data_IF_736859801390
#
_entry.id   IF_736859801390
#
_cell.length_a   1.000
_cell.length_b   1.000
_cell.length_c   1.000
_cell.angle_alpha   90.00
_cell.angle_beta   90.00
_cell.angle_gamma   90.00
#
_symmetry.space_group_name_H-M   'P 1'
#
loop_
_entity.id
_entity.type
_entity.pdbx_description
1 polymer ?
#
# COMPACT_ATOMS: atom_id res chain seq x y z
N UNK A 1 -20.70 -25.66 -17.72
CA UNK A 1 -19.07 -25.58 -16.85
C UNK A 1 -18.42 -26.76 -16.66
N UNK A 2 -17.83 -27.53 -16.89
CA UNK A 2 -17.38 -29.35 -16.29
C UNK A 2 -16.37 -28.54 -15.21
N UNK A 3 -17.17 -29.29 -13.82
CA UNK A 3 -16.65 -29.22 -12.47
C UNK A 3 -15.01 -29.12 -12.37
N UNK A 4 -14.20 -29.70 -13.47
CA UNK A 4 -12.93 -29.91 -13.27
C UNK A 4 -12.12 -28.87 -13.93
N UNK A 5 -13.09 -27.82 -14.63
CA UNK A 5 -12.35 -26.79 -15.11
C UNK A 5 -12.47 -25.52 -14.00
N UNK A 6 -13.18 -25.67 -13.19
CA UNK A 6 -13.59 -24.62 -11.98
C UNK A 6 -12.22 -24.84 -11.28
N UNK A 7 -12.10 -26.35 -10.65
CA UNK A 7 -11.06 -26.75 -9.35
C UNK A 7 -9.46 -26.47 -10.04
N UNK A 8 -9.24 -26.57 -11.68
CA UNK A 8 -8.04 -26.60 -11.90
C UNK A 8 -7.67 -24.62 -12.28
N UNK A 9 -8.54 -23.71 -12.51
CA UNK A 9 -8.40 -22.31 -12.27
C UNK A 9 -7.77 -22.37 -10.57
N UNK A 10 -8.75 -22.39 -9.97
CA UNK A 10 -8.58 -22.38 -8.50
C UNK A 10 -6.98 -22.76 -7.64
N UNK A 11 -6.94 -24.00 -8.20
CA UNK A 11 -5.48 -24.52 -8.14
C UNK A 11 -4.54 -23.87 -9.10
N UNK A 12 -4.64 -23.38 -10.22
CA UNK A 12 -3.54 -22.58 -10.55
C UNK A 12 -3.26 -20.71 -10.02
N UNK A 13 -4.55 -20.68 -9.87
CA UNK A 13 -4.25 -19.02 -8.98
C UNK A 13 -3.73 -19.61 -7.32
N UNK A 14 -4.02 -20.27 -6.48
CA UNK A 14 -3.35 -20.55 -5.41
C UNK A 14 -1.92 -21.35 -5.36
N UNK A 15 -1.45 -21.83 -6.48
CA UNK A 15 -0.44 -22.20 -7.12
C UNK A 15 0.93 -20.23 -7.82
N UNK A 16 0.08 -19.80 -8.53
CA UNK A 16 0.24 -18.15 -8.94
C UNK A 16 0.66 -17.62 -7.55
N UNK A 17 -0.75 -17.71 -6.62
CA UNK A 17 -0.11 -16.98 -5.09
C UNK A 17 1.15 -17.38 -4.62
N UNK A 18 1.73 -18.70 -4.24
CA UNK A 18 2.27 -19.22 -3.70
C UNK A 18 3.42 -19.11 -4.27
N UNK A 19 3.54 -18.98 -5.57
CA UNK A 19 4.85 -18.48 -6.28
C UNK A 19 5.32 -16.97 -6.37
N UNK A 20 4.12 -15.92 -5.83
CA UNK A 20 4.42 -15.09 -5.85
C UNK A 20 4.62 -14.37 -4.58
N UNK A 21 4.27 -14.94 -3.36
CA UNK A 21 4.52 -15.08 -1.99
C UNK A 21 6.58 -15.43 -1.92
N UNK A 22 6.81 -16.36 -2.55
CA UNK A 22 8.17 -16.73 -2.81
C UNK A 22 9.00 -16.13 -3.69
N UNK A 23 8.59 -14.69 -4.62
CA UNK A 23 8.71 -14.01 -5.78
C UNK A 23 9.00 -12.97 -4.49
N UNK A 24 8.24 -12.77 -3.79
CA UNK A 24 8.52 -11.35 -2.75
C UNK A 24 9.21 -12.02 -1.59
N UNK A 25 9.42 -13.19 -1.16
CA UNK A 25 10.53 -13.05 0.05
C UNK A 25 11.87 -13.08 -0.90
N UNK A 26 12.08 -13.75 -2.31
CA UNK A 26 13.76 -13.59 -2.87
C UNK A 26 13.50 -12.28 -2.97
N UNK A 27 12.83 -11.33 -3.11
CA UNK A 27 13.11 -9.32 -3.78
C UNK A 27 13.43 -9.34 -2.51
N UNK A 28 12.89 -9.45 -0.93
CA UNK A 28 13.27 -8.48 0.18
C UNK A 28 14.93 -9.24 0.26
N UNK A 29 15.06 -10.42 0.32
CA UNK A 29 16.26 -10.82 0.77
C UNK A 29 17.22 -10.15 -0.15
N UNK A 30 16.87 -10.18 -1.64
CA UNK A 30 17.87 -9.90 -2.38
C UNK A 30 18.08 -7.97 -2.44
N UNK A 31 16.55 -7.75 -1.66
CA UNK A 31 17.15 -6.29 -1.22
C UNK A 31 18.29 -5.87 -0.58
N UNK A 32 18.76 -6.85 0.83
CA UNK A 32 19.19 -6.71 1.91
C UNK A 32 20.98 -6.93 1.38
N UNK A 33 21.04 -7.85 0.16
CA UNK A 33 22.48 -7.56 0.06
C UNK A 33 22.91 -6.28 -1.08
N UNK A 34 22.36 -5.39 -1.05
CA UNK A 34 22.68 -4.11 -1.76
C UNK A 34 23.52 -3.31 0.00
N UNK A 35 24.88 -2.98 -0.90
CA UNK A 35 25.79 -2.23 0.29
C UNK A 35 24.99 -1.05 1.17
N UNK A 36 24.99 -1.07 2.14
CA UNK A 36 24.62 -0.38 3.45
C UNK A 36 25.81 0.59 3.58
N UNK A 37 26.96 0.46 3.63
CA UNK A 37 27.71 1.77 3.55
C UNK A 37 27.49 2.46 2.20
N UNK A 38 27.22 2.43 0.91
CA UNK A 38 26.57 3.44 0.17
C UNK A 38 25.40 3.77 0.09
N UNK A 39 23.97 3.20 1.07
CA UNK A 39 22.99 3.76 1.49
C UNK A 39 22.77 4.81 2.69
N UNK A 40 24.23 4.85 3.75
CA UNK A 40 24.42 5.55 4.50
C UNK A 40 24.90 6.74 4.30
N UNK A 41 26.00 6.58 3.64
CA UNK A 41 26.59 7.54 2.90
C UNK A 41 25.32 8.56 1.94
N UNK A 42 24.26 7.98 1.26
CA UNK A 42 23.42 8.27 0.65
C UNK A 42 22.76 9.59 1.10
N UNK A 43 22.11 8.64 2.34
CA UNK A 43 21.34 9.30 3.40
C UNK A 43 21.85 10.35 4.25
N UNK A 44 23.05 10.39 4.68
CA UNK A 44 24.04 11.10 5.45
C UNK A 44 24.06 12.51 5.00
N UNK A 45 24.33 12.33 3.33
CA UNK A 45 24.38 13.45 2.51
C UNK A 45 23.41 14.66 2.18
N UNK A 46 21.99 13.81 1.51
CA UNK A 46 21.30 13.77 1.88
C UNK A 46 20.42 14.62 3.06
N UNK A 47 20.90 14.31 4.53
CA UNK A 47 20.39 15.23 5.62
C UNK A 47 21.03 16.46 5.77
N UNK A 48 22.69 16.52 5.65
CA UNK A 48 23.11 17.53 5.39
C UNK A 48 22.95 18.62 4.41
N UNK A 49 22.56 18.09 3.22
CA UNK A 49 22.19 18.95 2.04
C UNK A 49 20.94 19.65 2.32
N UNK A 50 19.80 19.14 4.16
CA UNK A 50 18.88 19.07 3.73
C UNK A 50 17.46 18.84 2.94
N UNK A 51 18.06 17.72 1.97
CA UNK A 51 17.08 17.12 0.78
C UNK A 51 16.63 16.19 1.16
N UNK A 52 16.46 15.74 2.30
CA UNK A 52 15.84 14.78 3.40
C UNK A 52 16.14 15.46 5.24
N UNK A 53 14.95 16.26 4.71
CA UNK A 53 14.53 16.70 6.63
C UNK A 53 13.46 15.75 7.02
N UNK A 54 13.79 15.00 8.29
CA UNK A 54 13.28 13.97 9.22
C UNK A 54 12.55 15.11 10.11
N UNK A 55 12.42 16.24 10.02
CA UNK A 55 11.30 17.00 10.78
C UNK A 55 9.68 16.83 10.12
N UNK A 56 8.53 17.53 10.73
CA UNK A 56 7.50 17.75 10.84
C UNK A 56 7.28 18.69 9.59
N UNK A 57 6.85 18.60 8.07
CA UNK A 57 6.91 19.22 6.67
C UNK A 57 5.49 19.32 6.22
N UNK A 58 5.09 20.20 6.84
CA UNK A 58 4.01 20.96 5.37
C UNK A 58 4.21 21.22 4.06
N UNK A 59 3.47 20.81 3.36
CA UNK A 59 3.80 20.74 1.47
C UNK A 59 3.19 22.08 1.72
N UNK A 60 3.37 22.23 0.29
CA UNK A 60 2.81 24.05 -0.17
C UNK A 60 1.17 23.74 -0.30
N UNK A 61 0.53 22.62 0.07
CA UNK A 61 -1.05 22.87 -0.20
C UNK A 61 -1.59 22.27 1.11
N UNK A 62 -0.64 22.95 2.20
CA UNK A 62 -0.64 22.63 3.78
C UNK A 62 -1.34 21.07 4.35
N UNK A 63 -1.04 19.95 3.62
CA UNK A 63 -0.97 18.70 4.23
C UNK A 63 0.29 18.37 5.02
N UNK A 64 0.71 17.74 6.35
CA UNK A 64 1.45 17.58 6.53
C UNK A 64 2.65 15.89 5.96
N UNK A 65 3.45 16.00 5.99
CA UNK A 65 4.31 14.95 4.73
C UNK A 65 4.64 14.22 5.66
N UNK A 66 4.14 13.11 5.40
CA UNK A 66 4.25 11.53 6.28
C UNK A 66 6.02 11.09 6.46
N UNK A 67 6.74 11.85 7.15
CA UNK A 67 8.20 11.59 7.29
C UNK A 67 8.62 10.77 8.39
N UNK A 68 7.55 10.05 9.38
CA UNK A 68 8.23 8.78 9.76
C UNK A 68 7.96 7.68 9.02
N UNK A 69 7.39 7.46 8.23
CA UNK A 69 7.10 6.35 7.13
C UNK A 69 8.11 5.88 6.13
N UNK A 70 8.74 7.32 5.66
CA UNK A 70 9.78 7.56 5.09
C UNK A 70 11.21 6.77 5.92
N UNK A 71 11.76 7.72 7.24
CA UNK A 71 12.45 6.91 7.69
C UNK A 71 12.78 5.72 7.98
N UNK A 72 11.15 5.30 8.01
CA UNK A 72 11.32 3.49 8.34
C UNK A 72 11.99 3.19 7.17
N UNK A 73 11.39 3.19 5.71
CA UNK A 73 11.49 3.28 4.56
C UNK A 73 12.99 3.17 4.05
N UNK A 74 13.66 4.46 4.27
CA UNK A 74 14.87 4.37 3.74
C UNK A 74 16.05 3.57 4.54
N UNK A 75 15.55 3.83 6.25
CA UNK A 75 16.79 2.89 6.52
C UNK A 75 16.30 1.56 6.90
N UNK A 76 15.30 0.56 6.24
CA UNK A 76 15.15 -0.44 6.60
C UNK A 76 16.65 -1.50 6.04
N UNK A 77 16.86 -2.41 6.96
CA UNK A 77 18.21 -3.21 6.68
C UNK A 77 19.01 -2.45 7.23
N UNK A 78 18.99 -1.34 7.64
CA UNK A 78 20.42 -0.68 8.35
C UNK A 78 20.50 -0.64 9.70
N UNK A 79 21.99 -1.05 9.99
CA UNK A 79 22.08 -2.03 11.57
C UNK A 79 21.65 -3.42 11.77
N UNK A 80 21.88 -3.90 13.07
CA UNK A 80 22.06 -5.05 12.83
C UNK A 80 20.58 -5.62 14.12
N UNK A 81 20.18 -6.45 13.76
CA UNK A 81 19.08 -7.23 14.37
C UNK A 81 19.71 -7.97 16.07
N UNK A 82 19.32 -7.56 17.29
CA UNK A 82 19.71 -8.05 18.07
C UNK A 82 19.40 -9.88 17.91
N UNK A 83 20.63 -10.26 18.82
CA UNK A 83 20.37 -12.10 18.72
C UNK A 83 20.09 -13.08 17.45
N UNK A 84 20.47 -12.50 15.99
CA UNK A 84 20.48 -13.09 14.98
C UNK A 84 22.23 -12.89 13.91
N UNK A 85 22.07 -13.89 14.05
CA UNK A 85 23.29 -14.56 13.45
C UNK A 85 24.10 -14.50 11.55
N UNK A 86 22.89 -14.38 11.15
CA UNK A 86 22.54 -15.26 9.93
C UNK A 86 22.25 -14.12 8.70
N UNK A 87 22.60 -13.89 7.97
CA UNK A 87 22.15 -12.79 6.71
C UNK A 87 20.68 -13.16 6.42
N UNK A 88 20.27 -14.23 6.57
CA UNK A 88 18.98 -14.58 5.97
C UNK A 88 17.90 -14.22 7.14
N UNK A 89 18.47 -14.37 8.65
CA UNK A 89 17.72 -13.81 9.92
C UNK A 89 17.80 -12.05 9.60
N UNK A 90 18.80 -11.99 9.61
CA UNK A 90 18.65 -10.18 9.32
C UNK A 90 17.68 -9.44 8.22
N UNK A 91 17.74 -10.37 7.15
CA UNK A 91 16.82 -10.14 5.75
C UNK A 91 15.25 -10.35 6.68
N UNK A 92 15.05 -11.28 7.46
CA UNK A 92 13.71 -11.63 8.15
C UNK A 92 13.01 -10.52 9.37
N UNK A 93 14.53 -10.08 9.82
CA UNK A 93 14.26 -8.93 11.21
C UNK A 93 13.57 -7.70 10.78
N UNK A 94 13.87 -7.14 9.53
CA UNK A 94 13.19 -6.50 9.10
C UNK A 94 13.91 -5.29 10.13
N UNK A 95 15.01 -4.38 9.79
CA UNK A 95 15.44 -4.13 10.81
C UNK A 95 15.56 -2.36 10.48
N UNK A 96 15.04 -1.73 11.52
CA UNK A 96 15.19 -0.39 10.85
C UNK A 96 15.20 0.37 12.45
N UNK A 97 16.36 1.71 11.39
CA UNK A 97 16.81 3.09 12.53
C UNK A 97 16.00 4.16 13.47
N UNK A 98 14.50 4.02 13.47
CA UNK A 98 13.66 5.07 13.30
C UNK A 98 13.03 4.00 14.56
N UNK A 99 13.45 3.99 15.81
CA UNK A 99 12.40 3.35 16.70
C UNK A 99 11.20 4.46 17.23
N UNK A 100 11.60 5.27 17.61
CA UNK A 100 10.84 6.40 18.14
C UNK A 100 10.82 7.62 17.34
N UNK A 101 10.69 7.67 16.26
CA UNK A 101 10.73 8.73 14.99
C UNK A 101 11.82 8.53 14.27
N UNK A 102 11.95 10.10 13.71
CA UNK A 102 13.16 10.36 12.85
C UNK A 102 14.22 11.12 13.95
N UNK A 103 14.46 11.23 15.07
CA UNK A 103 14.76 12.10 15.99
C UNK A 103 16.05 11.87 16.21
N UNK A 104 16.30 10.78 16.22
CA UNK A 104 18.02 10.57 16.52
C UNK A 104 18.47 9.86 15.36
N UNK A 105 17.62 9.84 14.18
CA UNK A 105 18.22 9.22 12.76
C UNK A 105 19.73 10.12 12.86
N UNK A 106 20.36 10.87 12.58
CA UNK A 106 21.47 12.04 12.05
C UNK A 106 22.54 10.77 12.81
N UNK A 107 21.97 10.86 14.12
CA UNK A 107 23.50 10.64 15.06
C UNK A 107 23.87 8.70 15.13
N UNK A 108 22.52 8.13 14.35
CA UNK A 108 22.72 6.87 14.43
C UNK A 108 23.09 6.94 13.03
N UNK A 109 22.96 7.43 11.57
CA UNK A 109 23.22 7.52 10.53
C UNK A 109 24.67 7.99 10.41
N UNK A 110 25.49 8.94 11.76
CA UNK A 110 26.57 8.86 11.72
C UNK A 110 27.60 8.11 12.15
N UNK A 111 27.25 7.17 13.72
CA UNK A 111 27.35 5.80 13.92
C UNK A 111 27.70 4.89 12.78
N UNK A 112 26.96 4.85 12.00
CA UNK A 112 27.47 4.12 10.93
C UNK A 112 28.33 3.74 10.27
N UNK A 113 27.98 5.83 9.43
CA UNK A 113 29.43 5.98 8.76
C UNK A 113 30.58 5.66 9.34
N UNK A 114 30.52 5.95 10.95
CA UNK A 114 31.90 5.70 11.58
C UNK A 114 32.51 4.36 11.97
N UNK A 115 31.65 3.07 11.30
CA UNK A 115 31.65 1.64 11.06
C UNK A 115 31.25 1.34 13.03
N UNK A 116 30.99 1.89 13.19
CA UNK A 116 30.30 1.68 14.68
C UNK A 116 28.65 0.85 14.57
N UNK A 117 28.73 -0.56 15.43
CA UNK A 117 27.63 -1.16 15.25
C UNK A 117 26.43 -0.60 15.99
N UNK A 118 24.94 -0.59 15.25
CA UNK A 118 24.17 0.18 15.76
C UNK A 118 22.92 -0.92 15.67
N UNK A 119 22.49 -1.35 17.17
CA UNK A 119 21.31 -2.10 16.59
C UNK A 119 20.08 -1.27 16.16
N UNK A 120 19.75 -1.58 15.75
CA UNK A 120 18.28 -1.78 14.72
C UNK A 120 17.26 -1.98 15.67
N UNK A 121 15.82 -1.49 15.13
CA UNK A 121 14.67 -2.11 15.92
C UNK A 121 14.13 -2.78 14.95
N UNK A 122 13.86 -4.56 15.07
CA UNK A 122 13.20 -5.41 14.41
C UNK A 122 11.98 -4.52 13.62
N UNK A 123 11.51 -4.88 12.94
CA UNK A 123 10.00 -4.74 11.87
C UNK A 123 9.45 -5.82 11.46
N UNK A 124 9.78 -7.05 11.71
CA UNK A 124 9.19 -8.27 10.82
C UNK A 124 7.78 -8.57 10.48
N UNK A 125 7.04 -7.34 10.94
CA UNK A 125 5.49 -7.40 11.01
C UNK A 125 5.27 -7.05 9.47
N UNK A 126 5.32 -7.00 8.65
CA UNK A 126 5.46 -6.63 7.61
C UNK A 126 6.45 -7.19 6.19
N UNK A 127 6.74 -7.07 5.20
CA UNK A 127 7.09 -7.25 3.77
C UNK A 127 7.80 -6.35 3.36
N UNK A 128 7.71 -5.49 3.78
CA UNK A 128 8.75 -3.90 3.06
C UNK A 128 8.95 -4.04 1.75
N UNK A 129 7.93 -4.48 1.18
CA UNK A 129 8.24 -4.49 -0.31
C UNK A 129 8.35 -3.06 -1.44
N UNK A 130 8.64 -2.31 -0.33
CA UNK A 130 9.38 -0.66 -0.76
C UNK A 130 10.87 -1.29 -1.23
N UNK A 131 11.29 -1.71 0.09
CA UNK A 131 12.88 -2.22 0.02
C UNK A 131 13.11 -2.32 -1.07
N UNK A 132 12.84 -3.19 -2.21
CA UNK A 132 13.62 -4.13 -3.36
C UNK A 132 14.17 -3.11 -4.33
N UNK A 133 13.07 -1.68 -3.91
CA UNK A 133 13.06 -0.53 -5.29
C UNK A 133 14.33 0.55 -4.56
N UNK A 134 13.91 1.11 -2.95
CA UNK A 134 14.58 1.73 -2.45
C UNK A 134 15.82 1.76 -2.40
N UNK A 135 16.27 0.66 -1.16
CA UNK A 135 17.55 0.28 -1.24
C UNK A 135 18.61 -0.02 -2.49
N UNK A 136 18.50 -0.41 -3.79
CA UNK A 136 19.16 0.03 -4.73
C UNK A 136 19.38 1.28 -5.36
N UNK A 137 17.92 2.00 -5.28
CA UNK A 137 17.92 3.40 -5.84
C UNK A 137 18.76 4.31 -4.64
N UNK A 138 18.70 4.05 -3.40
CA UNK A 138 19.42 4.69 -2.58
C UNK A 138 21.47 4.52 -2.87
N UNK A 139 21.26 3.38 -3.01
CA UNK A 139 23.00 2.82 -3.10
C UNK A 139 23.72 3.41 -4.36
N UNK A 140 22.71 3.83 -5.18
CA UNK A 140 23.48 4.38 -6.28
C UNK A 140 23.16 5.65 -6.87
N UNK A 141 21.87 5.95 -6.43
CA UNK A 141 21.30 7.55 -6.69
C UNK A 141 21.33 8.26 -5.56
N UNK A 142 20.47 9.93 -5.47
CA UNK A 142 20.10 10.11 -4.37
C UNK A 142 18.82 9.89 -3.97
N UNK A 143 18.09 10.99 -2.66
CA UNK A 143 17.19 10.67 -2.47
C UNK A 143 15.79 11.76 -3.21
N UNK A 144 16.50 12.67 -3.54
CA UNK A 144 15.61 13.50 -4.63
C UNK A 144 15.48 12.54 -6.04
N UNK A 145 16.18 11.87 -6.28
CA UNK A 145 15.98 10.96 -8.14
C UNK A 145 15.30 9.86 -7.21
N UNK A 146 15.29 8.98 -6.30
CA UNK A 146 14.48 8.11 -5.76
C UNK A 146 12.93 8.42 -5.78
N UNK A 147 12.80 9.81 -5.14
CA UNK A 147 11.26 10.14 -5.09
C UNK A 147 11.20 10.87 -6.40
N UNK A 148 11.70 11.14 -7.13
CA UNK A 148 11.53 11.49 -8.85
C UNK A 148 10.78 10.07 -9.43
N UNK A 149 11.56 9.03 -9.69
CA UNK A 149 11.18 7.92 -9.58
C UNK A 149 9.73 7.67 -9.57
N UNK A 150 9.38 7.20 -8.19
CA UNK A 150 7.96 7.02 -7.50
C UNK A 150 6.70 8.20 -8.10
N UNK A 151 7.17 9.29 -8.01
CA UNK A 151 6.61 9.85 -8.44
C UNK A 151 5.89 9.84 -9.88
N UNK A 152 6.87 9.52 -10.67
CA UNK A 152 7.14 8.83 -12.30
C UNK A 152 6.34 7.66 -12.38
N UNK A 153 5.84 6.62 -11.53
CA UNK A 153 5.63 5.84 -10.92
C UNK A 153 4.44 5.83 -11.04
N UNK A 154 3.84 6.48 -10.16
CA UNK A 154 2.42 7.07 -9.46
C UNK A 154 1.65 8.08 -10.55
N UNK A 155 2.28 9.13 -11.36
CA UNK A 155 1.75 9.61 -12.42
C UNK A 155 1.34 8.81 -13.55
N UNK A 156 2.41 7.66 -13.62
CA UNK A 156 2.25 6.56 -15.35
C UNK A 156 1.20 5.62 -14.23
N UNK A 157 0.77 5.23 -13.13
CA UNK A 157 -0.38 4.47 -12.82
C UNK A 157 -1.82 5.14 -13.13
N UNK A 158 -1.60 6.48 -12.49
CA UNK A 158 -2.85 7.39 -12.45
C UNK A 158 -3.17 7.14 -13.75
N UNK A 159 -2.18 7.47 -15.05
CA UNK A 159 -2.61 7.80 -16.58
C UNK A 159 -2.81 6.55 -17.31
N UNK A 160 -2.44 6.10 -16.73
CA UNK A 160 -3.01 4.08 -17.12
C UNK A 160 -4.31 3.75 -16.57
N UNK A 161 -4.78 4.65 -15.54
CA UNK A 161 -6.27 3.97 -14.73
C UNK A 161 -7.20 5.05 -15.46
N UNK A 162 -6.98 5.93 -15.53
CA UNK A 162 -7.43 7.46 -16.16
C UNK A 162 -8.10 6.53 -17.56
N UNK A 163 -6.79 6.27 -18.03
CA UNK A 163 -7.25 6.08 -19.42
C UNK A 163 -8.31 4.91 -19.62
N UNK A 164 -7.72 3.72 -18.78
CA UNK A 164 -8.51 2.22 -18.84
C UNK A 164 -9.93 2.88 -18.04
N UNK A 165 -10.44 4.04 -17.63
CA UNK A 165 -11.75 4.49 -17.45
C UNK A 165 -12.39 4.72 -18.56
N UNK A 166 -11.60 5.55 -19.46
CA UNK A 166 -12.22 6.48 -20.56
C UNK A 166 -12.32 5.55 -21.94
N UNK A 167 -11.76 4.68 -21.76
CA UNK A 167 -11.61 3.35 -22.80
C UNK A 167 -12.77 2.69 -22.31
N UNK A 168 -13.29 2.65 -21.03
CA UNK A 168 -13.96 1.66 -20.59
C UNK A 168 -15.68 2.37 -20.75
N UNK A 169 -15.50 3.59 -19.64
CA UNK A 169 -16.52 3.89 -19.82
C UNK A 169 -17.04 5.74 -20.16
N UNK A 170 -15.99 6.19 -21.07
CA UNK A 170 -15.80 7.40 -22.03
C UNK A 170 -15.69 8.54 -21.14
N UNK A 171 -15.10 9.69 -21.80
CA UNK A 171 -14.25 10.77 -21.31
C UNK A 171 -15.50 11.09 -19.84
N UNK A 172 -17.15 11.10 -20.11
CA UNK A 172 -17.46 11.93 -18.71
C UNK A 172 -17.02 11.00 -17.51
N UNK A 173 -16.75 9.57 -17.92
CA UNK A 173 -16.42 9.05 -16.29
C UNK A 173 -15.52 9.16 -16.29
N UNK A 174 -14.17 9.06 -16.69
CA UNK A 174 -12.65 9.57 -16.75
C UNK A 174 -12.64 10.95 -15.67
N UNK A 175 -13.14 11.86 -16.25
CA UNK A 175 -13.57 13.14 -15.65
C UNK A 175 -14.50 13.10 -14.06
N UNK A 176 -15.11 12.58 -14.20
CA UNK A 176 -16.22 13.03 -12.49
C UNK A 176 -15.60 11.72 -11.94
N UNK A 177 -14.54 10.53 -11.97
CA UNK A 177 -13.92 9.64 -11.19
C UNK A 177 -12.29 10.08 -10.85
N UNK A 178 -11.77 11.01 -11.74
CA UNK A 178 -10.32 11.43 -11.41
C UNK A 178 -10.32 12.99 -11.09
N UNK A 179 -11.80 13.44 -10.66
CA UNK A 179 -11.74 14.54 -10.23
C UNK A 179 -11.44 14.76 -8.98
N UNK A 180 -12.51 13.83 -8.38
CA UNK A 180 -12.59 14.39 -6.65
C UNK A 180 -11.47 12.91 -6.34
N UNK A 181 -11.03 12.46 -7.27
CA UNK A 181 -9.93 11.38 -6.34
C UNK A 181 -8.43 12.30 -6.02
N UNK A 182 -8.44 12.84 -7.41
CA UNK A 182 -7.76 14.09 -6.80
C UNK A 182 -7.44 15.67 -5.92
N UNK A 183 -8.78 15.62 -5.69
CA UNK A 183 -9.36 16.72 -4.89
C UNK A 183 -9.52 16.79 -3.56
N UNK A 184 -10.06 15.04 -3.22
CA UNK A 184 -10.12 14.16 -2.12
C UNK A 184 -9.50 13.72 -0.95
N UNK A 185 -8.09 13.31 -2.17
CA UNK A 185 -7.39 12.69 -1.81
C UNK A 185 -5.61 13.66 -1.59
N UNK A 186 -4.94 13.04 -0.98
CA UNK A 186 -3.39 13.83 -0.95
C UNK A 186 -2.36 13.39 -2.33
N UNK A 187 -3.40 12.87 -3.40
CA UNK A 187 -3.10 12.65 -4.30
C UNK A 187 -1.61 13.67 -5.06
N UNK A 188 -1.63 14.85 -4.95
CA UNK A 188 -1.16 15.79 -5.37
C UNK A 188 0.42 15.98 -4.75
N UNK A 189 0.06 15.81 -3.31
CA UNK A 189 1.20 16.06 -2.66
C UNK A 189 2.21 14.35 -2.00
N UNK A 190 1.36 13.44 -2.36
CA UNK A 190 2.20 12.02 -2.69
C UNK A 190 3.20 11.87 -3.17
N UNK A 191 3.83 12.61 -4.11
CA UNK A 191 5.15 12.41 -5.08
C UNK A 191 6.47 13.11 -3.52
N UNK A 192 5.76 13.92 -2.51
CA UNK A 192 6.83 14.08 -1.60
C UNK A 192 7.23 12.98 -0.84
N UNK A 193 6.50 11.88 -0.62
CA UNK A 193 6.27 10.44 0.12
C UNK A 193 6.90 9.81 -0.98
N UNK A 194 7.72 8.89 -0.69
CA UNK A 194 8.17 7.87 -1.79
C UNK A 194 7.52 6.43 -1.35
N UNK A 195 7.25 6.29 0.27
CA UNK A 195 5.86 5.30 0.58
C UNK A 195 4.86 5.15 0.35
N UNK A 196 4.29 6.60 0.32
CA UNK A 196 2.74 6.58 -0.03
C UNK A 196 2.56 6.74 -1.46
N UNK A 197 3.66 7.22 -2.19
CA UNK A 197 3.66 7.22 -4.18
C UNK A 197 3.86 5.58 -4.63
N UNK A 198 4.50 4.84 -3.88
CA UNK A 198 4.49 3.15 -4.36
C UNK A 198 3.38 2.79 -3.75
N UNK A 199 2.58 2.72 -2.65
CA UNK A 199 0.90 2.28 -2.08
C UNK A 199 0.54 2.83 -3.18
N UNK A 200 -0.13 3.95 -3.57
CA UNK A 200 -0.89 4.55 -4.52
C UNK A 200 -0.13 3.95 -5.75
N UNK A 201 0.72 3.97 -6.41
CA UNK A 201 1.05 3.29 -7.40
C UNK A 201 0.45 1.96 -7.59
N UNK A 202 0.75 1.21 -6.86
CA UNK A 202 -0.01 -0.13 -6.88
C UNK A 202 -1.46 -0.47 -6.57
N UNK A 203 -1.92 0.60 -6.05
CA UNK A 203 -3.63 1.00 -5.94
C UNK A 203 -3.80 1.24 -7.19
N UNK A 204 -3.75 2.11 -7.95
CA UNK A 204 -4.30 2.67 -9.20
C UNK A 204 -3.94 1.58 -10.41
N UNK A 205 -2.56 0.91 -10.13
CA UNK A 205 -1.81 0.23 -11.28
C UNK A 205 -2.77 -1.50 -10.86
N UNK A 206 -3.42 -1.83 -9.98
CA UNK A 206 -4.18 -2.79 -9.55
C UNK A 206 -5.85 -2.51 -10.52
N UNK A 207 -6.32 -1.28 -10.05
CA UNK A 207 -7.64 -0.99 -10.54
C UNK A 207 -7.09 -0.88 -12.16
N UNK A 208 -6.31 -0.30 -12.69
CA UNK A 208 -6.42 -0.70 -13.83
C UNK A 208 -6.17 -1.59 -14.88
N UNK A 209 -5.74 -2.92 -14.04
CA UNK A 209 -5.22 -4.11 -14.23
C UNK A 209 -6.83 -4.68 -13.97
N UNK A 210 -7.54 -4.22 -13.25
CA UNK A 210 -9.01 -4.62 -13.12
C UNK A 210 -9.96 -4.11 -14.28
N UNK A 211 -9.96 -2.97 -14.64
CA UNK A 211 -10.66 -2.90 -15.69
C UNK A 211 -10.37 -4.05 -17.02
N UNK A 212 -9.22 -3.91 -17.31
CA UNK A 212 -8.50 -4.82 -18.63
C UNK A 212 -9.22 -6.32 -18.16
N UNK A 213 -8.72 -6.82 -17.39
CA UNK A 213 -9.00 -8.38 -16.93
C UNK A 213 -10.15 -8.56 -16.54
N UNK A 214 -11.09 -7.58 -15.92
CA UNK A 214 -12.96 -8.02 -16.07
C UNK A 214 -13.16 -7.63 -17.36
N UNK A 215 -12.99 -6.99 -18.31
CA UNK A 215 -13.29 -6.82 -20.14
C UNK A 215 -13.20 -7.97 -20.50
N UNK A 216 -12.13 -8.35 -20.21
CA UNK A 216 -11.74 -9.55 -21.42
C UNK A 216 -11.44 -10.84 -21.15
N UNK A 217 -11.64 -10.71 -19.15
CA UNK A 217 -12.06 -12.00 -18.99
C UNK A 217 -12.75 -12.49 -17.92
N UNK A 218 -14.15 -11.99 -18.08
CA UNK A 218 -15.19 -11.47 -17.09
C UNK A 218 -14.93 -11.89 -15.75
N UNK A 219 -15.63 -12.78 -15.29
CA UNK A 219 -15.98 -13.21 -13.69
C UNK A 219 -14.37 -13.66 -12.90
N UNK A 220 -13.76 -14.34 -14.13
CA UNK A 220 -12.63 -14.88 -14.10
C UNK A 220 -11.37 -14.10 -13.74
N UNK A 221 -10.91 -12.86 -14.84
CA UNK A 221 -10.47 -12.09 -14.93
C UNK A 221 -10.68 -11.15 -13.48
N UNK A 222 -11.67 -10.79 -12.93
CA UNK A 222 -12.05 -9.96 -11.57
C UNK A 222 -11.42 -10.41 -10.54
N UNK A 223 -11.95 -11.83 -10.67
CA UNK A 223 -11.41 -12.74 -9.29
C UNK A 223 -9.84 -13.20 -9.17
N UNK A 224 -9.15 -13.25 -10.30
CA UNK A 224 -7.34 -13.34 -10.74
C UNK A 224 -6.80 -11.81 -9.87
N UNK A 225 -7.51 -11.05 -10.65
CA UNK A 225 -6.84 -9.37 -10.28
C UNK A 225 -6.66 -8.87 -8.83
N UNK A 226 -8.10 -9.72 -8.14
CA UNK A 226 -8.51 -9.19 -6.69
C UNK A 226 -7.40 -10.22 -6.02
N UNK A 227 -6.99 -11.25 -6.01
CA UNK A 227 -6.22 -12.16 -5.50
C UNK A 227 -5.13 -11.36 -5.29
N UNK A 228 -4.41 -11.66 -6.37
CA UNK A 228 -3.19 -10.99 -6.83
C UNK A 228 -2.75 -9.38 -6.38
N UNK A 229 -3.83 -8.95 -6.98
CA UNK A 229 -3.76 -7.42 -5.85
C UNK A 229 -3.78 -7.53 -4.34
N UNK A 230 -4.17 -8.14 -4.02
CA UNK A 230 -4.29 -8.33 -2.38
C UNK A 230 -2.89 -8.51 -2.06
N UNK A 231 -2.39 -9.61 -2.67
CA UNK A 231 -0.86 -10.00 -2.43
C UNK A 231 -0.10 -8.87 -2.85
N UNK A 232 -0.12 -8.18 -3.43
CA UNK A 232 0.63 -7.24 -3.71
C UNK A 232 0.35 -5.66 -3.02
N UNK A 233 -0.54 -5.44 -2.94
CA UNK A 233 -1.15 -4.43 -1.89
C UNK A 233 -0.67 -5.13 -0.46
N UNK A 234 -0.64 -6.44 0.42
CA UNK A 234 -0.20 -6.64 1.66
C UNK A 234 1.44 -6.45 1.33
N UNK A 235 1.90 -6.85 0.64
CA UNK A 235 3.71 -6.55 -0.04
C UNK A 235 4.00 -5.32 0.39
N UNK A 236 3.73 -4.37 -0.40
CA UNK A 236 4.25 -2.84 -0.44
C UNK A 236 3.67 -2.15 1.04
N UNK A 237 2.14 -2.40 1.09
CA UNK A 237 2.00 -1.54 2.36
C UNK A 237 2.25 -1.90 4.28
N UNK A 238 1.99 -0.59 4.55
CA UNK A 238 2.68 -0.72 6.19
C UNK A 238 0.79 -0.42 6.96
N UNK A 239 -0.16 -1.34 6.54
CA UNK A 239 -1.24 -1.30 7.17
C UNK A 239 -1.71 0.08 6.88
N UNK A 240 -1.06 1.29 5.92
CA UNK A 240 -1.77 2.23 5.44
C UNK A 240 -2.98 2.47 5.24
N UNK A 241 -3.54 2.01 4.05
CA UNK A 241 -4.97 2.60 3.42
C UNK A 241 -5.41 1.01 2.90
N UNK A 242 -5.75 0.07 3.57
CA UNK A 242 -6.36 -1.37 3.13
C UNK A 242 -7.58 -0.89 2.25
N UNK A 243 -8.79 -0.32 3.01
CA UNK A 243 -10.08 0.31 2.51
C UNK A 243 -9.78 1.12 0.68
N UNK A 244 -8.88 2.09 0.92
CA UNK A 244 -8.61 2.58 -0.62
C UNK A 244 -8.38 1.90 -1.64
N UNK A 245 -7.21 0.71 -1.31
CA UNK A 245 -7.10 -0.56 -2.45
C UNK A 245 -7.80 -1.44 -2.76
N UNK A 246 -8.56 -2.18 -1.76
CA UNK A 246 -10.29 -2.70 -1.64
C UNK A 246 -11.23 -2.16 -2.94
N UNK A 247 -11.77 -1.00 -2.54
CA UNK A 247 -12.55 0.41 -3.22
C UNK A 247 -12.21 0.66 -4.53
N UNK A 248 -10.88 1.13 -4.83
CA UNK A 248 -10.88 1.08 -5.93
C UNK A 248 -10.51 0.10 -7.16
N UNK A 249 -10.31 -0.68 -6.76
CA UNK A 249 -10.32 -2.40 -7.52
C UNK A 249 -11.39 -2.61 -7.80
N UNK A 250 -12.67 -2.65 -6.63
CA UNK A 250 -14.13 -2.89 -6.67
C UNK A 250 -15.13 -1.97 -7.38
N UNK A 251 -14.35 -0.78 -7.41
CA UNK A 251 -15.11 0.33 -8.62
C UNK A 251 -14.97 -0.12 -9.78
N UNK A 252 -13.57 -0.26 -10.06
CA UNK A 252 -13.02 -0.75 -11.54
C UNK A 252 -13.75 -1.82 -12.14
N UNK A 253 -14.16 -2.80 -11.33
CA UNK A 253 -14.95 -3.90 -11.63
C UNK A 253 -16.16 -3.58 -11.70
N UNK A 254 -16.79 -3.10 -10.74
CA UNK A 254 -18.40 -2.71 -11.08
C UNK A 254 -18.38 -1.27 -12.33
N UNK A 255 -17.61 -0.23 -12.52
CA UNK A 255 -17.39 0.46 -14.15
C UNK A 255 -17.54 -0.65 -15.15
N UNK A 256 -16.80 -1.87 -15.53
CA UNK A 256 -16.83 -2.96 -15.98
C UNK A 256 -18.16 -3.71 -16.65
N UNK A 257 -18.80 -3.80 -15.17
CA UNK A 257 -19.95 -4.78 -15.50
C UNK A 257 -21.11 -3.64 -15.69
N UNK A 258 -21.54 -2.53 -15.02
CA UNK A 258 -21.97 -1.37 -15.78
C UNK A 258 -22.48 -1.28 -17.13
N UNK A 259 -20.99 -1.07 -17.57
CA UNK A 259 -20.79 -0.67 -18.78
C UNK A 259 -21.33 -2.26 -19.83
N UNK A 260 -20.87 -2.81 -19.72
CA UNK A 260 -21.73 -4.15 -19.97
C UNK A 260 -23.03 -4.74 -19.90
N UNK A 261 -23.42 -3.89 -19.13
CA UNK A 261 -24.80 -4.23 -18.44
C UNK A 261 -25.43 -5.50 -18.32
N UNK A 262 -24.47 -5.64 -17.08
CA UNK A 262 -24.23 -7.21 -16.61
C UNK A 262 -25.63 -7.27 -15.73
N UNK A 263 -26.65 -8.03 -14.95
CA UNK A 263 -27.53 -8.09 -14.55
C UNK A 263 -27.16 -8.11 -13.34
N UNK A 264 -27.52 -7.11 -12.47
CA UNK A 264 -27.49 -6.77 -11.04
C UNK A 264 -26.94 -7.48 -10.18
N UNK A 265 -27.85 -9.23 -9.90
CA UNK A 265 -27.20 -10.30 -9.66
C UNK A 265 -26.06 -10.49 -9.76
N UNK A 266 -25.69 -10.59 -10.90
CA UNK A 266 -24.68 -11.07 -11.68
C UNK A 266 -23.48 -9.85 -11.01
N UNK A 267 -23.57 -8.93 -11.59
CA UNK A 267 -22.81 -7.86 -10.94
C UNK A 267 -22.56 -8.13 -9.55
N UNK A 268 -23.25 -8.15 -8.36
CA UNK A 268 -22.86 -8.47 -7.16
C UNK A 268 -22.20 -9.29 -6.93
N UNK A 269 -22.44 -10.51 -7.10
CA UNK A 269 -21.36 -12.05 -7.07
C UNK A 269 -20.42 -11.56 -7.85
N UNK A 270 -19.94 -11.40 -8.59
CA UNK A 270 -19.04 -10.88 -9.20
C UNK A 270 -17.78 -10.01 -8.51
N UNK A 271 -18.25 -9.01 -8.08
CA UNK A 271 -17.95 -7.85 -7.17
C UNK A 271 -17.50 -8.69 -5.88
N UNK A 272 -18.52 -9.34 -5.27
CA UNK A 272 -18.22 -9.98 -3.87
C UNK A 272 -17.13 -11.16 -4.36
N UNK A 273 -17.41 -11.48 -5.26
CA UNK A 273 -15.81 -12.80 -5.51
C UNK A 273 -14.95 -12.48 -5.21
N UNK A 274 -14.37 -11.08 -6.47
CA UNK A 274 -13.21 -10.14 -6.09
C UNK A 274 -12.74 -10.01 -5.04
N UNK A 275 -14.03 -9.35 -3.98
CA UNK A 275 -13.58 -8.55 -2.24
C UNK A 275 -12.73 -9.67 -1.38
N UNK A 276 -13.97 -10.96 -2.37
CA UNK A 276 -13.16 -12.25 -1.25
C UNK A 276 -11.81 -12.66 -1.59
N UNK A 277 -11.66 -12.35 -3.02
CA UNK A 277 -10.02 -13.05 -3.65
C UNK A 277 -8.98 -11.87 -3.09
N UNK A 278 -9.88 -10.87 -3.21
CA UNK A 278 -8.93 -9.46 -2.93
C UNK A 278 -8.08 -9.81 -0.79
N UNK A 279 -9.21 -9.92 -0.40
CA UNK A 279 -8.94 -9.97 0.82
C UNK A 279 -7.72 -11.34 1.27
N UNK A 280 -8.58 -12.40 0.64
CA UNK A 280 -7.92 -13.54 0.65
C UNK A 280 -6.20 -13.42 0.21
N UNK A 281 -5.77 -13.09 -0.54
CA UNK A 281 -4.57 -12.68 -1.12
C UNK A 281 -3.89 -12.12 -0.05
N UNK A 282 -4.21 -10.65 0.37
CA UNK A 282 -3.91 -9.92 1.60
C UNK A 282 -3.45 -10.83 2.83
N UNK A 283 -4.27 -11.51 3.22
CA UNK A 283 -4.23 -12.00 4.52
C UNK A 283 -3.45 -13.24 4.47
N UNK A 284 -3.33 -14.08 3.37
CA UNK A 284 -2.51 -15.07 3.08
C UNK A 284 -0.55 -14.58 2.78
N UNK A 285 -0.73 -13.53 2.43
CA UNK A 285 0.61 -13.13 2.14
C UNK A 285 1.22 -12.14 3.11
N UNK A 286 -0.15 -11.57 4.19
CA UNK A 286 0.69 -10.85 5.52
C UNK A 286 0.59 -12.00 6.59
N UNK A 287 -0.27 -13.30 6.74
CA UNK A 287 0.70 -14.34 7.61
C UNK A 287 1.54 -15.27 6.87
N UNK A 288 1.89 -15.24 5.80
CA UNK A 288 3.14 -15.99 5.03
C UNK A 288 4.21 -15.03 5.53
N UNK A 289 4.57 -14.22 5.73
CA UNK A 289 5.22 -12.97 6.54
C UNK A 289 5.76 -13.99 8.07
N UNK A 290 4.34 -13.46 8.37
CA UNK A 290 4.82 -14.38 9.95
C UNK A 290 4.88 -15.21 9.87
N UNK A 291 4.87 -16.19 9.54
CA UNK A 291 5.24 -17.80 8.96
C UNK A 291 6.46 -17.99 9.00
N UNK A 292 7.22 -17.17 7.84
CA UNK A 292 8.34 -17.16 7.77
C UNK A 292 9.08 -16.28 8.59
N UNK A 293 8.81 -15.42 9.48
CA UNK A 293 9.91 -14.96 10.51
C UNK A 293 9.96 -15.96 11.63
N UNK A 294 8.76 -16.79 12.17
CA UNK A 294 8.08 -17.81 13.03
C UNK A 294 9.29 -18.90 12.78
N UNK A 295 10.16 -19.17 11.54
CA UNK A 295 10.67 -19.81 11.31
C UNK A 295 12.09 -19.52 12.13
N UNK A 296 12.15 -17.90 11.80
CA UNK A 296 13.78 -17.75 12.61
C UNK A 296 13.54 -17.19 13.28
N UNK A 297 12.70 -16.86 14.09
CA UNK A 297 12.85 -15.81 15.19
C UNK A 297 11.92 -16.88 16.59
N UNK A 298 11.22 -17.74 16.00
CA UNK A 298 10.72 -19.05 17.11
C UNK A 298 9.12 -18.35 17.12
N UNK A 299 8.09 -19.13 17.47
CA UNK A 299 6.79 -18.95 17.24
C UNK A 299 6.55 -17.54 18.43
N UNK A 300 7.18 -17.79 19.84
CA UNK A 300 6.85 -17.28 21.25
C UNK A 300 7.00 -15.68 20.88
N UNK A 301 8.41 -15.59 19.88
CA UNK A 301 8.26 -13.99 19.44
C UNK A 301 7.46 -13.91 18.69
N UNK A 302 6.98 -13.85 17.45
CA UNK A 302 6.33 -13.46 16.47
C UNK A 302 5.06 -13.64 17.62
N UNK A 303 4.35 -14.42 18.21
CA UNK A 303 2.97 -14.08 19.07
C UNK A 303 3.32 -13.05 19.92
N UNK A 304 4.05 -12.88 20.38
CA UNK A 304 4.68 -11.76 20.98
C UNK A 304 4.22 -10.38 20.43
N UNK A 305 5.19 -10.08 19.57
CA UNK A 305 4.87 -8.64 18.59
C UNK A 305 3.62 -9.21 17.86
N UNK A 306 2.59 -10.04 17.20
CA UNK A 306 1.47 -9.83 17.11
C UNK A 306 0.21 -9.38 18.02
N UNK A 307 0.93 -9.70 19.22
CA UNK A 307 -0.33 -9.33 20.59
C UNK A 307 0.28 -8.15 20.93
N UNK A 308 1.41 -7.63 21.07
CA UNK A 308 1.71 -6.22 20.86
C UNK A 308 1.09 -5.37 20.17
N UNK A 309 0.93 -5.79 18.32
CA UNK A 309 0.35 -4.69 18.01
C UNK A 309 -1.19 -5.20 17.91
N UNK A 310 -1.89 -5.82 18.14
CA UNK A 310 -3.09 -6.20 18.41
C UNK A 310 -3.51 -5.22 19.39
N UNK A 311 -2.89 -5.78 20.60
CA UNK A 311 -3.44 -4.63 21.92
C UNK A 311 -2.76 -3.16 21.69
N UNK A 312 -2.14 -2.62 20.72
CA UNK A 312 -2.01 -1.52 20.66
C UNK A 312 -2.88 -0.66 19.53
N UNK A 313 -3.49 -1.31 18.73
CA UNK A 313 -4.72 -0.92 17.48
C UNK A 313 -5.71 -1.29 18.04
N UNK A 314 -5.94 -1.76 19.31
CA UNK A 314 -7.63 -2.41 19.97
C UNK A 314 -7.63 -1.10 20.89
N UNK A 315 -6.71 -1.26 21.92
CA UNK A 315 -6.45 -0.31 23.25
C UNK A 315 -5.89 0.98 23.43
N UNK A 316 -5.13 1.41 22.39
CA UNK A 316 -4.11 2.42 22.25
C UNK A 316 -3.19 2.42 22.90
N UNK A 317 -1.85 3.10 22.80
CA UNK A 317 -1.04 3.06 23.77
C UNK A 317 -0.86 5.01 24.23
N UNK A 318 -1.54 5.12 23.69
CA UNK A 318 -1.29 6.83 23.89
C UNK A 318 -2.70 7.02 24.96
N UNK A 319 -2.46 7.69 26.13
CA UNK A 319 -3.61 7.86 27.15
C UNK A 319 -4.19 8.67 26.95
N UNK A 320 -4.74 9.29 25.67
CA UNK A 320 -6.07 10.02 24.94
C UNK A 320 -6.72 9.43 24.16
N UNK A 321 -6.86 8.36 23.94
CA UNK A 321 -7.78 8.23 22.56
C UNK A 321 -9.08 7.52 23.33
N UNK A 322 -10.21 8.14 22.90
CA UNK A 322 -11.80 7.41 23.53
C UNK A 322 -11.50 6.59 22.89
N UNK A 323 -12.17 5.68 23.74
CA UNK A 323 -11.71 3.45 23.40
C UNK A 323 -13.24 3.59 23.13
N UNK A 324 -14.23 4.52 22.96
CA UNK A 324 -15.77 4.29 21.89
C UNK A 324 -15.48 3.50 21.23
N UNK A 325 -16.60 2.64 20.68
CA UNK A 325 -16.76 2.33 18.99
C UNK A 325 -17.21 3.21 18.39
N UNK A 326 -16.84 2.92 17.38
CA UNK A 326 -16.46 4.10 16.38
C UNK A 326 -16.24 5.93 16.58
N UNK A 327 -15.44 6.02 17.34
CA UNK A 327 -14.47 7.35 17.88
C UNK A 327 -13.97 7.34 16.81
N UNK A 328 -12.75 6.51 16.24
CA UNK A 328 -12.02 6.62 14.62
C UNK A 328 -12.46 7.04 13.60
N UNK A 329 -13.68 6.47 13.56
CA UNK A 329 -14.62 6.55 12.30
C UNK A 329 -15.33 7.94 12.69
N UNK A 330 -15.78 8.54 13.46
CA UNK A 330 -16.20 9.58 13.96
C UNK A 330 -14.89 10.92 13.52
N UNK A 331 -13.92 10.69 14.18
CA UNK A 331 -12.86 11.85 13.87
C UNK A 331 -12.61 11.63 12.62
N UNK A 332 -12.14 11.01 11.73
CA UNK A 332 -11.93 10.89 10.92
C UNK A 332 -12.99 11.33 9.65
N UNK A 333 -14.34 11.33 9.89
CA UNK A 333 -15.48 11.49 9.44
C UNK A 333 -15.45 13.35 9.47
N UNK A 334 -15.35 13.26 10.49
CA UNK A 334 -15.34 14.83 11.50
C UNK A 334 -14.26 15.68 10.76
N UNK A 335 -13.00 15.21 10.97
CA UNK A 335 -12.01 15.98 10.02
C UNK A 335 -11.38 15.55 8.27
N UNK A 336 -12.48 14.83 7.82
CA UNK A 336 -12.47 14.79 6.21
C UNK A 336 -13.58 16.14 6.15
N UNK A 337 -15.02 16.17 6.50
CA UNK A 337 -15.62 17.46 6.75
C UNK A 337 -15.13 18.63 6.95
N UNK A 338 -14.02 18.61 8.02
CA UNK A 338 -13.28 20.18 8.16
C UNK A 338 -12.34 20.38 7.17
N UNK A 339 -11.83 19.19 6.80
CA UNK A 339 -10.33 20.11 5.68
C UNK A 339 -10.71 20.76 4.36
N UNK A 340 -11.92 20.29 3.98
CA UNK A 340 -12.22 21.30 2.49
C UNK A 340 -13.76 21.54 2.68
N UNK A 341 -14.05 23.16 2.58
CA UNK A 341 -15.16 23.48 2.24
C UNK A 341 -16.21 22.65 0.46
N UNK A 342 -15.47 22.21 -0.21
CA UNK A 342 -15.26 21.54 -1.15
C UNK A 342 -15.82 20.15 -0.97
N UNK A 343 -15.41 19.30 0.13
CA UNK A 343 -15.73 18.03 0.31
C UNK A 343 -17.27 18.02 0.54
N UNK A 344 -17.73 18.54 1.62
CA UNK A 344 -19.31 18.64 1.47
C UNK A 344 -20.62 18.87 0.87
N UNK A 345 -20.46 20.08 -0.45
CA UNK A 345 -20.91 19.97 -1.57
C UNK A 345 -20.41 18.55 -2.27
N UNK A 346 -19.29 18.04 -2.91
CA UNK A 346 -19.21 16.95 -3.27
C UNK A 346 -19.33 15.94 -3.03
N UNK A 347 -19.97 15.52 -1.59
CA UNK A 347 -20.32 14.01 -1.12
C UNK A 347 -22.02 14.07 -1.82
N UNK A 348 -22.50 15.52 -1.13
CA UNK A 348 -24.14 15.94 -1.53
C UNK A 348 -24.11 15.87 -3.38
N UNK A 349 -23.47 15.89 -3.62
CA UNK A 349 -23.60 15.97 -5.29
C UNK A 349 -22.99 14.64 -6.14
N UNK A 350 -22.66 14.01 -5.09
CA UNK A 350 -22.45 12.25 -5.41
C UNK A 350 -23.10 11.70 -5.22
N UNK A 351 -23.85 11.86 -4.03
CA UNK A 351 -24.68 10.91 -3.57
C UNK A 351 -26.62 11.32 -4.54
N UNK A 352 -26.54 12.84 -5.33
CA UNK A 352 -27.65 12.76 -5.86
C UNK A 352 -27.43 12.46 -6.95
N UNK A 353 -26.27 12.18 -7.52
CA UNK A 353 -26.00 12.20 -9.02
C UNK A 353 -26.33 10.62 -8.84
N UNK A 354 -25.45 9.81 -7.91
CA UNK A 354 -25.79 8.36 -7.54
C UNK A 354 -27.40 7.94 -7.49
N UNK A 355 -27.82 8.75 -7.17
CA UNK A 355 -29.92 8.50 -7.00
C UNK A 355 -30.39 8.46 -8.51
N UNK A 356 -30.25 9.73 -9.18
CA UNK A 356 -30.73 10.11 -10.09
C UNK A 356 -30.01 8.80 -11.11
N UNK A 357 -28.71 8.31 -11.06
CA UNK A 357 -28.62 7.09 -11.85
C UNK A 357 -29.04 6.01 -11.99
N UNK A 358 -29.47 5.63 -10.14
CA UNK A 358 -30.18 4.45 -9.57
C UNK A 358 -31.76 4.84 -10.58
N UNK A 359 -32.58 6.12 -10.07
CA UNK A 359 -33.84 6.23 -10.99
C UNK A 359 -33.92 6.55 -12.07
N UNK A 360 -32.94 6.87 -12.62
CA UNK A 360 -33.00 6.66 -14.25
C UNK A 360 -32.48 5.56 -14.97
N UNK A 361 -32.28 4.94 -14.11
CA UNK A 361 -31.95 3.25 -14.77
C UNK A 361 -33.35 2.57 -15.10
N UNK A 362 -34.59 3.01 -14.45
CA UNK A 362 -36.13 2.38 -14.16
C UNK A 362 -36.85 3.03 -15.46
N UNK A 363 -36.01 3.61 -16.71
CA UNK A 363 -36.78 4.40 -17.65
C UNK A 363 -36.53 3.92 -19.03
N UNK A 364 -35.86 2.68 -18.65
CA UNK A 364 -35.77 2.32 -20.61
C UNK A 364 -35.89 0.33 -20.17
N UNK A 365 -36.71 0.18 -19.86
CA UNK A 365 -37.07 -1.14 -20.26
C UNK A 365 -38.20 -1.71 -21.46
#
# INVERSE_FOLDING_TARGET
MRFSSVWARVLALLAGLVLLIAAFWMLTTAADLVDDERIVGTLTEAQASGTWNTGEVVNDFGYSVDRYTECVAFTQGLGTAPDVSTNLGQSMADVHLAPDGCGNLEVLLQRLADQQQVTGTPYFRYWHGYAPLTRPLLAWTDVQTLRTIVAVLLVSAFCVFVAGLVRTAGVIAGIVFSIPLVMTTDLLSLPASATHSLTWTVILASAAAALYATRRWGQWGAISVGLYAGALFAFIDLLTNPPAALMMLLVAVLTVLCVERAPLCDSIVVTVWAAIAWSFGYVVTWFAKWFISALEFGFAAVDSSIRGMIAFRISGSYGSVEHALGAATRANWQQWLDTSALVRPLIVASLLASLLLISGGRWRV
#
